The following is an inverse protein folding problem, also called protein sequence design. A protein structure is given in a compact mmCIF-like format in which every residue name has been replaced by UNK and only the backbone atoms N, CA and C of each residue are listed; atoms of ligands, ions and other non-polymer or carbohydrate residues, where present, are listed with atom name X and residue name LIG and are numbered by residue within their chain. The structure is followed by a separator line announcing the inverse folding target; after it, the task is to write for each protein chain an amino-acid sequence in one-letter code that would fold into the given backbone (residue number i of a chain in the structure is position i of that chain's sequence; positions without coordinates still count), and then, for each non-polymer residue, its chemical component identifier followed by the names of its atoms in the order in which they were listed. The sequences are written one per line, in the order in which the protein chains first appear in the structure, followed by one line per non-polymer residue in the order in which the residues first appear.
data_IF_939550752273
#
_entry.id   IF_939550752273
#
_cell.length_a   1.000
_cell.length_b   1.000
_cell.length_c   1.000
_cell.angle_alpha   90.00
_cell.angle_beta   90.00
_cell.angle_gamma   90.00
#
_symmetry.space_group_name_H-M   'P 1'
#
loop_
_entity.id
_entity.type
_entity.pdbx_description
1 polymer ?
#
# COMPACT_ATOMS: atom_id res chain seq x y z
N UNK A 1 -2.74 -10.64 9.18
CA UNK A 1 -3.36 -9.45 8.58
C UNK A 1 -4.16 -8.90 9.42
N UNK A 2 -4.96 -7.62 9.34
CA UNK A 2 -6.00 -6.83 10.27
C UNK A 2 -6.97 -6.31 9.15
N UNK A 3 -8.18 -7.06 9.35
CA UNK A 3 -9.12 -6.41 8.46
C UNK A 3 -9.82 -5.39 8.86
N UNK A 4 -9.82 -4.25 8.21
CA UNK A 4 -10.05 -2.60 8.75
C UNK A 4 -11.39 -2.87 8.34
N UNK A 5 -12.71 -2.18 8.92
CA UNK A 5 -14.18 -1.75 8.05
C UNK A 5 -13.95 -0.27 8.16
N UNK A 6 -14.76 -0.27 7.29
CA UNK A 6 -15.35 1.04 6.50
C UNK A 6 -15.65 2.16 7.89
N UNK A 7 -16.03 1.97 8.75
CA UNK A 7 -16.24 2.48 9.88
C UNK A 7 -15.38 2.96 11.03
N UNK A 8 -14.27 2.01 10.83
CA UNK A 8 -12.94 2.02 12.21
C UNK A 8 -12.57 3.49 11.60
N UNK A 9 -12.80 3.76 13.34
CA UNK A 9 -11.89 5.80 12.73
C UNK A 9 -10.67 5.40 12.66
N UNK A 10 -9.97 6.55 12.53
CA UNK A 10 -8.51 6.22 12.64
C UNK A 10 -7.75 5.93 14.01
N UNK A 11 -8.30 6.56 15.08
CA UNK A 11 -7.68 5.76 16.65
C UNK A 11 -8.25 4.63 16.57
N UNK A 12 -9.17 3.32 16.24
CA UNK A 12 -9.59 2.32 16.45
C UNK A 12 -8.95 1.46 15.71
N UNK A 13 -8.13 2.03 14.63
CA UNK A 13 -7.12 1.24 13.67
C UNK A 13 -6.01 1.55 14.74
N UNK A 14 -5.66 2.21 14.86
CA UNK A 14 -4.55 2.19 15.89
C UNK A 14 -4.38 1.33 16.74
N UNK A 15 -5.44 1.35 17.87
CA UNK A 15 -5.57 0.61 18.65
C UNK A 15 -5.73 -1.21 18.75
N UNK A 16 -6.20 -1.03 17.36
CA UNK A 16 -6.18 -2.52 16.59
C UNK A 16 -4.70 -2.67 16.62
N UNK A 17 -3.91 -1.99 15.55
CA UNK A 17 -2.36 -2.27 15.58
C UNK A 17 -1.69 -2.88 16.95
N UNK A 18 -1.93 -1.70 17.31
CA UNK A 18 -0.83 -1.38 18.72
C UNK A 18 -1.11 -2.80 19.52
N UNK A 19 -2.53 -3.38 20.10
CA UNK A 19 -3.08 -4.56 20.70
C UNK A 19 -2.47 -5.69 19.98
N UNK A 20 -2.02 -5.58 18.62
CA UNK A 20 -1.59 -6.89 17.59
C UNK A 20 0.23 -6.55 17.97
N UNK A 21 0.89 -5.59 17.68
CA UNK A 21 1.72 -5.54 17.69
C UNK A 21 2.61 -5.32 19.14
N UNK A 22 1.73 -5.08 20.31
CA UNK A 22 2.11 -5.10 21.49
C UNK A 22 2.97 -3.33 22.00
N UNK A 23 2.75 -2.44 21.03
CA UNK A 23 3.57 -1.31 20.86
C UNK A 23 3.36 -0.81 19.39
N UNK A 24 3.26 0.80 19.03
CA UNK A 24 3.37 1.11 17.87
C UNK A 24 4.30 1.44 16.93
N UNK A 25 4.21 1.38 15.46
CA UNK A 25 5.12 0.67 14.97
C UNK A 25 6.28 2.10 14.72
N UNK A 26 7.24 1.81 14.25
CA UNK A 26 8.30 2.92 14.09
C UNK A 26 8.57 3.19 12.57
N UNK A 27 7.85 2.15 11.86
CA UNK A 27 7.36 2.72 10.40
C UNK A 27 6.14 2.54 9.85
N UNK A 28 5.34 3.29 9.30
CA UNK A 28 4.28 3.35 8.71
C UNK A 28 4.31 3.23 7.23
N UNK A 29 3.62 2.43 6.49
CA UNK A 29 3.03 3.20 4.87
C UNK A 29 2.19 2.72 4.69
N UNK A 30 1.81 4.27 3.50
CA UNK A 30 0.73 4.31 3.27
C UNK A 30 0.96 4.10 1.60
N UNK A 31 0.39 3.00 1.50
CA UNK A 31 0.06 2.45 -0.22
C UNK A 31 -0.99 2.99 -0.69
N UNK A 32 -2.02 3.43 -0.19
CA UNK A 32 -3.52 4.71 -1.15
C UNK A 32 -2.87 5.25 -1.23
N UNK A 33 -2.74 6.76 -0.18
CA UNK A 33 -2.32 7.94 -0.53
C UNK A 33 -3.76 8.79 -0.65
N UNK A 34 -5.12 8.21 0.66
CA UNK A 34 -5.92 9.26 0.87
C UNK A 34 -5.98 9.80 2.08
N UNK A 35 -7.01 10.65 2.50
CA UNK A 35 -6.58 11.69 3.90
C UNK A 35 -7.48 10.52 4.76
N UNK A 36 -8.21 9.14 4.45
CA UNK A 36 -8.46 8.85 5.44
C UNK A 36 -7.21 7.27 5.64
N UNK A 37 -6.67 7.20 4.69
CA UNK A 37 -5.57 6.29 5.02
C UNK A 37 -3.94 6.84 5.09
N UNK A 38 -3.89 7.92 5.22
CA UNK A 38 -2.96 8.97 5.87
C UNK A 38 -2.95 9.01 7.11
N UNK A 39 -4.82 9.44 7.69
CA UNK A 39 -4.79 10.09 8.84
C UNK A 39 -4.79 8.82 9.55
N UNK A 40 -5.32 7.34 9.24
CA UNK A 40 -4.68 6.18 10.36
C UNK A 40 -3.30 6.20 9.94
N UNK A 41 -2.69 6.27 9.05
CA UNK A 41 -0.79 5.87 9.29
C UNK A 41 0.06 6.74 10.47
N UNK A 42 -0.81 8.01 10.50
CA UNK A 42 -0.15 9.06 11.53
C UNK A 42 -0.62 9.01 12.78
N UNK A 43 -2.13 8.53 13.06
CA UNK A 43 -2.46 7.82 14.51
C UNK A 43 -1.70 6.63 15.10
N UNK A 44 -1.39 5.90 13.82
CA UNK A 44 -0.74 4.41 14.38
C UNK A 44 0.92 4.25 15.20
N UNK A 45 1.83 5.25 13.71
CA UNK A 45 3.02 5.56 14.31
C UNK A 45 2.93 5.71 15.45
N UNK A 46 4.62 5.16 15.73
CA UNK A 46 5.03 5.84 17.15
C UNK A 46 5.20 7.33 17.25
N UNK A 47 6.38 7.83 18.42
CA UNK A 47 6.63 9.02 18.31
C UNK A 47 7.73 9.45 17.43
N UNK A 48 8.62 10.04 16.85
CA UNK A 48 9.47 10.25 16.12
C UNK A 48 9.55 9.08 15.14
N UNK A 49 8.74 7.98 14.67
CA UNK A 49 8.13 7.47 13.76
C UNK A 49 8.42 8.08 12.47
N UNK A 50 8.24 6.87 10.96
CA UNK A 50 8.13 7.41 10.12
C UNK A 50 6.96 7.19 9.37
N UNK A 51 6.18 7.79 8.86
CA UNK A 51 5.40 7.98 7.81
C UNK A 51 5.77 7.75 6.42
N UNK A 52 6.29 6.75 5.47
CA UNK A 52 6.17 6.11 4.29
C UNK A 52 4.87 6.51 3.30
N UNK A 53 5.08 7.87 2.38
CA UNK A 53 3.78 8.09 1.57
C UNK A 53 4.18 7.44 0.45
N UNK A 54 3.72 5.91 -0.13
CA UNK A 54 3.92 5.43 -1.85
C UNK A 54 2.56 5.67 -2.48
N UNK A 55 1.51 5.62 -1.74
CA UNK A 55 0.35 5.92 -2.45
C UNK A 55 -0.32 7.06 -2.59
N UNK A 56 -0.56 8.07 -3.52
CA UNK A 56 -1.05 8.95 -4.14
C UNK A 56 -2.03 9.76 -4.41
N UNK A 57 -3.36 8.46 -4.47
CA UNK A 57 -4.92 8.86 -4.82
C UNK A 57 -5.30 9.97 -4.76
N UNK A 58 -5.01 10.37 -3.70
CA UNK A 58 -5.64 12.45 -3.26
C UNK A 58 -4.28 13.23 -3.58
N UNK A 59 -4.85 14.71 -3.83
CA UNK A 59 -3.88 15.99 -4.60
C UNK A 59 -3.95 16.61 -3.29
N UNK A 60 -4.46 16.15 -2.00
CA UNK A 60 -4.68 16.87 -0.92
C UNK A 60 -5.19 16.09 0.37
N UNK A 61 -3.90 16.01 1.41
CA UNK A 61 -4.38 15.38 2.56
C UNK A 61 -4.86 16.67 3.60
N UNK A 62 -5.10 16.82 4.08
CA UNK A 62 -5.11 17.63 5.83
C UNK A 62 -4.77 16.60 7.07
N UNK A 63 -3.71 17.23 7.74
CA UNK A 63 -3.39 16.73 8.60
C UNK A 63 -2.89 17.67 10.14
N UNK A 64 -3.10 16.89 11.04
CA UNK A 64 -2.46 17.88 12.52
C UNK A 64 -1.12 18.18 12.22
N UNK A 65 -0.45 19.64 12.36
CA UNK A 65 0.60 20.17 12.22
C UNK A 65 1.22 20.14 13.40
N UNK A 66 0.29 20.67 14.21
CA UNK A 66 0.74 20.86 15.54
C UNK A 66 1.56 19.35 16.35
N UNK A 67 0.43 18.38 15.84
CA UNK A 67 0.83 17.01 16.27
C UNK A 67 2.05 16.31 15.48
N UNK A 68 1.96 16.86 14.58
CA UNK A 68 3.74 16.27 13.50
C UNK A 68 4.96 16.77 14.36
N UNK A 69 4.46 18.34 14.60
CA UNK A 69 5.57 18.61 15.38
C UNK A 69 6.28 18.19 16.68
N UNK A 70 4.85 18.33 17.61
CA UNK A 70 5.22 17.64 19.26
C UNK A 70 5.66 16.45 18.92
N UNK A 71 5.43 14.89 17.65
CA UNK A 71 5.60 13.75 18.11
C UNK A 71 6.96 13.53 17.30
N UNK A 72 7.33 14.64 17.05
CA UNK A 72 8.71 14.71 16.17
C UNK A 72 8.44 13.57 14.93
N UNK A 73 7.13 13.52 14.47
CA UNK A 73 7.09 12.26 13.08
C UNK A 73 7.63 13.36 11.76
N UNK A 74 8.21 12.04 11.19
CA UNK A 74 8.58 12.24 9.90
C UNK A 74 7.66 11.62 8.73
N UNK A 75 7.32 12.78 8.08
CA UNK A 75 6.81 12.40 6.69
C UNK A 75 8.18 12.21 5.17
N UNK A 76 8.31 10.97 4.91
CA UNK A 76 8.64 10.57 3.59
C UNK A 76 7.51 10.38 2.29
N UNK A 77 7.65 10.82 1.56
CA UNK A 77 7.35 11.01 0.15
C UNK A 77 8.04 9.91 -1.03
N UNK A 78 7.91 8.79 -1.40
CA UNK A 78 8.67 8.33 -2.73
C UNK A 78 7.58 8.07 -4.06
N UNK A 79 8.24 7.99 -5.06
CA UNK A 79 7.81 8.47 -6.14
C UNK A 79 8.71 7.34 -7.31
N UNK A 80 7.74 6.45 -7.99
CA UNK A 80 9.04 5.46 -8.89
C UNK A 80 9.91 4.88 -8.61
N UNK A 81 10.91 4.68 -9.19
CA UNK A 81 12.26 4.05 -9.26
C UNK A 81 13.38 4.08 -10.27
N UNK A 82 14.25 4.26 -9.55
CA UNK A 82 15.57 4.92 -10.40
C UNK A 82 16.15 3.59 -10.96
N UNK A 83 16.86 3.69 -11.86
CA UNK A 83 17.78 2.81 -12.35
C UNK A 83 18.42 1.19 -12.20
N UNK A 84 19.13 2.01 -10.61
CA UNK A 84 19.23 1.29 -9.59
C UNK A 84 18.52 0.54 -8.66
N UNK A 85 17.31 0.90 -8.11
CA UNK A 85 16.14 -0.02 -7.68
C UNK A 85 15.62 -0.66 -8.18
N UNK A 86 15.43 -0.33 -9.62
CA UNK A 86 15.25 -1.47 -10.49
C UNK A 86 16.06 -2.73 -10.25
N UNK A 87 17.21 -2.17 -10.90
CA UNK A 87 18.32 -3.60 -11.07
C UNK A 87 18.06 -4.39 -9.55
N UNK A 88 18.50 -3.63 -8.70
CA UNK A 88 18.31 -4.14 -7.01
C UNK A 88 17.05 -5.50 -6.98
N UNK A 89 15.77 -4.80 -7.52
CA UNK A 89 14.71 -5.73 -7.48
C UNK A 89 15.47 -6.62 -8.80
N UNK A 90 15.15 -6.66 -9.14
CA UNK A 90 15.63 -7.70 -10.67
C UNK A 90 16.33 -8.93 -9.80
N UNK A 91 17.27 -8.40 -9.52
CA UNK A 91 18.66 -9.13 -8.63
C UNK A 91 17.55 -10.38 -7.40
N UNK A 92 16.14 -9.64 -6.92
CA UNK A 92 15.71 -10.11 -5.61
C UNK A 92 14.84 -11.12 -6.18
N UNK A 93 14.41 -11.08 -7.69
CA UNK A 93 13.13 -11.97 -8.21
C UNK A 93 13.56 -13.38 -7.57
N UNK A 94 14.87 -13.71 -7.80
CA UNK A 94 14.76 -15.26 -7.57
C UNK A 94 14.67 -15.90 -6.14
N UNK A 95 15.19 -14.28 -5.11
CA UNK A 95 14.37 -15.10 -3.69
C UNK A 95 13.58 -15.35 -3.45
N UNK A 96 12.67 -14.67 -3.78
CA UNK A 96 11.02 -14.56 -3.60
C UNK A 96 10.15 -14.92 -4.58
N UNK A 97 10.89 -15.40 -5.14
CA UNK A 97 9.98 -15.76 -6.30
C UNK A 97 8.84 -16.50 -6.55
N UNK A 98 8.81 -17.56 -5.63
CA UNK A 98 7.11 -18.58 -5.00
C UNK A 98 6.36 -17.56 -4.20
N UNK A 99 7.32 -16.37 -3.47
CA UNK A 99 5.54 -15.19 -2.57
C UNK A 99 4.98 -14.23 -4.03
N UNK A 100 6.01 -14.19 -5.01
CA UNK A 100 5.92 -13.52 -6.43
C UNK A 100 4.33 -14.41 -6.99
N UNK A 101 4.60 -15.16 -7.29
CA UNK A 101 4.00 -16.13 -7.91
C UNK A 101 2.50 -16.64 -7.52
N UNK A 102 2.16 -16.12 -5.98
CA UNK A 102 0.92 -16.21 -5.52
C UNK A 102 0.08 -14.68 -5.93
N UNK A 103 0.58 -14.07 -6.11
CA UNK A 103 -0.07 -12.79 -6.21
C UNK A 103 -0.49 -12.44 -7.95
N UNK A 104 -0.11 -14.24 -8.67
CA UNK A 104 -0.28 -13.68 -10.20
C UNK A 104 -2.04 -14.73 -10.26
N UNK A 105 -3.04 -14.03 -10.31
CA UNK A 105 -4.24 -14.78 -10.34
C UNK A 105 -5.29 -15.03 -11.08
N UNK A 106 -4.75 -14.70 -12.23
CA UNK A 106 -5.14 -15.04 -13.85
C UNK A 106 -4.12 -14.76 -14.99
N UNK A 107 -4.68 -15.49 -15.95
CA UNK A 107 -3.72 -15.16 -17.28
C UNK A 107 -4.91 -14.96 -18.21
N UNK A 108 -4.35 -14.26 -19.22
CA UNK A 108 -5.49 -13.99 -20.25
C UNK A 108 -4.86 -13.37 -21.96
N UNK A 109 -5.38 -13.21 -22.59
CA UNK A 109 -4.63 -12.88 -24.13
C UNK A 109 -4.64 -11.14 -24.14
N UNK A 110 -3.98 -11.11 -25.32
CA UNK A 110 -4.15 -9.89 -25.48
C UNK A 110 -5.70 -9.67 -25.96
N UNK A 111 -6.40 -10.40 -26.58
CA UNK A 111 -7.55 -10.11 -27.23
C UNK A 111 -8.71 -10.44 -26.05
N UNK A 112 -8.74 -10.73 -24.82
CA UNK A 112 -9.36 -10.93 -23.91
C UNK A 112 -9.06 -9.46 -22.87
N UNK A 113 -8.20 -8.89 -22.83
CA UNK A 113 -7.65 -7.75 -22.20
C UNK A 113 -8.65 -6.36 -22.30
N UNK A 114 -9.72 -6.51 -23.08
CA UNK A 114 -11.02 -5.28 -22.96
C UNK A 114 -12.03 -6.11 -21.53
N UNK A 115 -11.99 -7.12 -22.23
CA UNK A 115 -13.42 -7.84 -21.50
C UNK A 115 -13.05 -7.88 -19.74
N UNK A 116 -11.46 -8.57 -19.21
CA UNK A 116 -10.80 -8.39 -17.93
C UNK A 116 -10.92 -7.12 -17.17
N UNK A 117 -10.52 -6.02 -18.29
CA UNK A 117 -10.61 -4.69 -17.67
C UNK A 117 -11.77 -4.22 -17.15
N UNK A 118 -12.92 -4.39 -18.12
CA UNK A 118 -14.24 -4.13 -18.06
C UNK A 118 -14.95 -4.95 -16.26
N UNK A 119 -14.62 -6.29 -16.51
CA UNK A 119 -14.81 -7.08 -15.10
C UNK A 119 -14.16 -6.55 -14.29
N UNK A 120 -12.93 -6.08 -14.35
CA UNK A 120 -12.13 -5.91 -13.00
C UNK A 120 -13.20 -4.44 -12.64
N UNK A 121 -12.78 -3.64 -13.78
CA UNK A 121 -13.96 -2.04 -13.17
C UNK A 121 -15.27 -1.92 -12.40
N UNK A 122 -16.06 -3.53 -13.05
CA UNK A 122 -17.33 -3.45 -12.63
C UNK A 122 -17.10 -4.00 -11.24
N UNK A 123 -16.15 -4.93 -10.93
CA UNK A 123 -16.06 -5.64 -9.36
C UNK A 123 -16.46 -6.79 -9.57
N UNK A 124 -16.75 -7.37 -10.89
CA UNK A 124 -17.39 -9.04 -10.90
C UNK A 124 -15.94 -9.84 -11.48
N UNK A 125 -15.24 -9.46 -11.08
CA UNK A 125 -13.71 -10.18 -10.82
C UNK A 125 -12.97 -9.41 -10.33
N UNK A 126 -12.00 -9.60 -9.08
CA UNK A 126 -11.35 -9.36 -7.93
C UNK A 126 -9.76 -10.14 -8.36
N UNK A 127 -8.42 -9.65 -8.90
CA UNK A 127 -7.34 -10.14 -8.82
C UNK A 127 -6.43 -9.05 -8.25
N UNK A 128 -5.47 -9.38 -7.46
CA UNK A 128 -4.15 -8.85 -7.38
C UNK A 128 -3.11 -8.36 -9.16
N UNK A 129 -3.14 -9.70 -9.63
CA UNK A 129 -2.21 -9.57 -10.62
C UNK A 129 -2.79 -10.35 -11.86
N UNK A 130 -3.45 -9.86 -13.01
CA UNK A 130 -3.39 -10.72 -14.31
C UNK A 130 -2.39 -10.35 -14.86
N UNK A 131 -1.98 -11.52 -15.84
CA UNK A 131 -0.28 -11.11 -16.62
C UNK A 131 -1.14 -11.80 -18.03
N UNK A 132 -1.12 -10.76 -19.26
CA UNK A 132 -1.38 -10.57 -20.73
C UNK A 132 -0.33 -11.74 -21.03
N UNK A 133 -0.36 -12.86 -22.01
CA UNK A 133 0.01 -14.10 -22.48
C UNK A 133 -0.09 -13.29 -24.15
N UNK A 134 1.47 -13.23 -24.41
CA UNK A 134 1.87 -13.16 -25.55
C UNK A 134 1.69 -14.55 -26.73
N UNK A 135 1.52 -15.07 -27.66
CA UNK A 135 1.65 -16.26 -28.57
C UNK A 135 3.25 -15.92 -29.15
N UNK A 136 3.96 -17.12 -28.29
CA UNK A 136 5.67 -17.09 -28.83
C UNK A 136 5.94 -17.46 -30.20
#
# INVERSE_FOLDING_TARGET
AIQIKKEDTANRVAEKIESKLGTKPDLVIDAVGMEASFGQAFQMVSERGNVLLIGNLAKKVSFPLQDLVSRETTLVGTYGFDHQAFKDAVEMLPAIKDELQTFIEGHCTLEEVPQVMTALAKGEQQALKIVIDFPS
#
